data_IF_540176930042
#
_entry.id   IF_540176930042
#
_cell.length_a   1.000
_cell.length_b   1.000
_cell.length_c   1.000
_cell.angle_alpha   90.00
_cell.angle_beta   90.00
_cell.angle_gamma   90.00
#
_symmetry.space_group_name_H-M   'P 1'
#
loop_
_entity.id
_entity.type
_entity.pdbx_description
1 polymer ?
#
# COMPACT_ATOMS: atom_id res chain seq x y z
N UNK A 1 -11.59 16.98 9.41
CA UNK A 1 -10.28 16.33 9.01
C UNK A 1 -10.28 14.65 9.37
N UNK A 2 -10.71 14.12 7.91
CA UNK A 2 -10.78 12.31 8.02
C UNK A 2 -9.54 11.22 8.46
N UNK A 3 -8.96 11.66 9.80
CA UNK A 3 -8.37 11.28 10.47
C UNK A 3 -8.71 9.27 10.30
N UNK A 4 -9.69 8.95 9.72
CA UNK A 4 -9.92 7.34 9.97
C UNK A 4 -10.01 6.75 8.78
N UNK A 5 -10.22 6.71 7.20
CA UNK A 5 -9.93 5.65 6.70
C UNK A 5 -8.49 5.41 6.16
N UNK A 6 -8.17 3.92 6.78
CA UNK A 6 -6.70 3.64 6.12
C UNK A 6 -5.87 4.00 7.03
N UNK A 7 -5.39 4.61 7.51
CA UNK A 7 -4.16 5.86 8.35
C UNK A 7 -3.44 4.66 9.50
N UNK A 8 -3.65 3.58 9.64
CA UNK A 8 -2.45 2.50 10.38
C UNK A 8 -2.11 1.97 9.41
N UNK A 9 -2.78 1.40 8.70
CA UNK A 9 -2.35 0.30 7.76
C UNK A 9 -1.71 1.08 6.45
N UNK A 10 -2.44 1.93 6.02
CA UNK A 10 -1.05 2.20 4.86
C UNK A 10 0.00 3.00 5.29
N UNK A 11 0.00 3.41 5.93
CA UNK A 11 0.95 4.25 7.14
C UNK A 11 2.00 3.00 6.95
N UNK A 12 1.69 2.51 7.42
CA UNK A 12 2.84 1.13 7.76
C UNK A 12 4.27 0.67 6.25
N UNK A 13 3.36 1.10 5.33
CA UNK A 13 3.86 1.25 4.07
C UNK A 13 4.66 2.20 3.23
N UNK A 14 3.49 3.00 3.60
CA UNK A 14 4.00 4.56 2.97
C UNK A 14 5.30 4.81 3.69
N UNK A 15 5.62 4.08 4.92
CA UNK A 15 7.01 4.79 5.66
C UNK A 15 7.99 4.00 5.22
N UNK A 16 7.99 2.47 4.81
CA UNK A 16 8.56 1.81 4.53
C UNK A 16 9.18 2.44 2.93
N UNK A 17 8.25 2.45 1.87
CA UNK A 17 8.97 3.80 0.34
C UNK A 17 9.54 4.72 0.72
N UNK A 18 9.22 5.89 1.85
CA UNK A 18 9.57 6.33 2.24
C UNK A 18 10.91 6.57 2.71
N UNK A 19 11.46 5.78 3.69
CA UNK A 19 12.57 5.16 4.30
C UNK A 19 13.87 5.04 2.64
N UNK A 20 13.20 4.06 2.19
CA UNK A 20 13.69 3.37 1.17
C UNK A 20 14.24 4.66 0.05
N UNK A 21 13.29 5.68 -0.32
CA UNK A 21 13.41 6.57 -1.12
C UNK A 21 14.59 7.43 -0.49
N UNK A 22 14.55 7.58 0.87
CA UNK A 22 15.21 8.56 1.89
C UNK A 22 16.86 8.10 1.76
N UNK A 23 17.09 6.72 1.54
CA UNK A 23 18.39 6.21 1.46
C UNK A 23 18.90 6.24 0.16
N UNK A 24 18.18 6.71 -0.77
CA UNK A 24 18.56 6.47 -2.06
C UNK A 24 18.29 5.62 -3.32
N UNK A 25 17.31 4.92 -2.65
CA UNK A 25 16.52 4.23 -3.70
C UNK A 25 15.62 4.82 -4.61
N UNK A 26 16.03 4.24 -5.59
CA UNK A 26 14.53 5.15 -7.40
C UNK A 26 13.29 3.65 -7.40
N UNK A 27 12.12 4.06 -6.69
CA UNK A 27 11.06 2.92 -6.59
C UNK A 27 9.86 4.07 -7.83
N UNK A 28 9.64 2.90 -8.32
CA UNK A 28 8.21 2.67 -9.07
C UNK A 28 7.14 2.30 -8.04
N UNK A 29 6.07 3.26 -8.29
CA UNK A 29 5.50 2.57 -7.38
C UNK A 29 3.77 2.85 -7.83
N UNK A 30 3.05 2.39 -7.59
CA UNK A 30 1.69 2.11 -8.02
C UNK A 30 0.76 1.55 -6.98
N UNK A 31 -0.67 2.72 -7.19
CA UNK A 31 -1.75 2.46 -5.97
C UNK A 31 -2.85 2.15 -6.53
N UNK A 32 -3.35 0.95 -6.95
CA UNK A 32 -4.96 0.70 -7.86
C UNK A 32 -5.98 0.65 -6.73
N UNK A 33 -7.79 1.21 -6.70
CA UNK A 33 -8.26 0.92 -5.83
C UNK A 33 -9.11 0.09 -7.01
N UNK A 34 -9.43 -1.07 -5.92
CA UNK A 34 -10.20 -1.84 -6.62
C UNK A 34 -11.83 -1.93 -6.00
N UNK A 35 -12.32 -2.07 -6.66
CA UNK A 35 -13.91 -1.76 -7.05
C UNK A 35 -14.96 -3.22 -7.05
N UNK A 36 -16.41 -3.10 -6.72
CA UNK A 36 -16.61 -4.43 -6.58
C UNK A 36 -17.69 -4.58 -8.04
N UNK A 37 -17.33 -3.27 -8.75
CA UNK A 37 -18.05 -3.21 -10.21
C UNK A 37 -18.16 -1.32 -10.42
N UNK A 38 -18.90 -1.25 -11.80
CA UNK A 38 -18.62 0.15 -12.21
C UNK A 38 -19.30 1.52 -11.63
N UNK A 39 -20.33 1.15 -10.70
CA UNK A 39 -21.10 1.94 -10.44
C UNK A 39 -20.97 2.08 -8.34
N UNK A 40 -20.11 1.30 -7.87
CA UNK A 40 -19.81 1.49 -6.87
C UNK A 40 -18.37 2.81 -6.47
N UNK A 41 -18.72 3.63 -5.74
CA UNK A 41 -18.08 4.71 -5.40
C UNK A 41 -17.04 4.33 -3.82
N UNK A 42 -17.03 3.28 -3.55
CA UNK A 42 -15.94 3.29 -2.28
C UNK A 42 -15.30 1.86 -2.41
N UNK A 43 -13.99 1.87 -2.90
CA UNK A 43 -13.44 0.37 -3.54
C UNK A 43 -13.54 0.01 -2.51
N UNK A 44 -13.13 -1.60 -2.41
CA UNK A 44 -12.95 -2.51 -1.29
C UNK A 44 -11.58 -2.80 -0.36
N UNK A 45 -10.94 -1.83 -1.53
CA UNK A 45 -9.59 -2.15 -0.84
C UNK A 45 -8.88 -1.44 -2.34
N UNK A 46 -7.46 -1.12 -1.72
CA UNK A 46 -6.10 -0.81 -2.45
C UNK A 46 -4.90 -1.92 -2.94
N UNK A 47 -4.66 -2.10 -4.12
CA UNK A 47 -3.64 -2.65 -4.31
C UNK A 47 -2.44 -2.03 -4.53
N UNK A 48 -1.32 -2.30 -3.68
CA UNK A 48 -0.21 -1.50 -4.36
C UNK A 48 1.19 -2.29 -4.74
N UNK A 49 1.81 -1.61 -5.58
CA UNK A 49 2.96 -2.23 -5.92
C UNK A 49 4.10 -1.17 -5.97
N UNK A 50 5.37 -1.73 -5.17
CA UNK A 50 6.34 -1.21 -5.07
C UNK A 50 7.85 -1.59 -5.73
N UNK A 51 8.18 -1.25 -6.42
CA UNK A 51 9.78 -2.01 -6.95
C UNK A 51 10.37 -1.19 -6.88
N UNK A 52 12.08 -0.92 -6.01
CA UNK A 52 12.99 -0.44 -6.09
C UNK A 52 14.10 -1.01 -7.09
N UNK A 53 15.18 -0.21 -7.54
CA UNK A 53 16.13 -0.50 -8.34
C UNK A 53 16.92 -1.33 -7.08
N UNK A 54 17.08 -1.05 -5.83
CA UNK A 54 17.62 -1.98 -4.98
C UNK A 54 17.66 -3.06 -4.18
N UNK A 55 16.56 -3.27 -4.43
CA UNK A 55 15.43 -4.42 -4.15
C UNK A 55 14.01 -4.34 -2.95
N UNK A 56 13.62 -3.17 -3.19
CA UNK A 56 12.42 -2.53 -1.84
C UNK A 56 11.74 -4.07 -2.16
N UNK A 57 11.82 -4.31 -0.66
CA UNK A 57 10.45 -5.35 -0.51
C UNK A 57 9.79 -4.87 0.37
N UNK A 58 8.37 -4.58 0.25
CA UNK A 58 7.23 -4.21 1.74
C UNK A 58 6.85 -5.52 2.11
N UNK A 59 6.63 -5.45 3.57
CA UNK A 59 6.05 -5.87 4.37
C UNK A 59 4.76 -5.06 4.87
N UNK A 60 3.71 -5.40 4.08
CA UNK A 60 2.16 -5.04 5.15
C UNK A 60 1.86 -5.75 6.32
N UNK A 61 0.98 -4.88 7.22
CA UNK A 61 1.05 -5.26 8.61
C UNK A 61 0.36 -6.46 8.62
N UNK A 62 0.85 -7.32 9.45
CA UNK A 62 0.15 -8.68 9.52
C UNK A 62 0.82 -9.36 8.66
N UNK A 63 1.20 -9.45 7.69
CA UNK A 63 2.48 -10.33 7.40
C UNK A 63 3.36 -10.39 7.27
N UNK A 64 3.88 -11.53 7.63
CA UNK A 64 5.15 -12.22 7.92
C UNK A 64 6.30 -12.00 6.92
N UNK A 65 5.93 -12.58 5.47
CA UNK A 65 6.23 -12.60 3.89
C UNK A 65 6.46 -11.06 3.44
N UNK A 66 7.57 -11.08 2.73
CA UNK A 66 7.60 -9.27 2.59
C UNK A 66 7.77 -9.66 0.90
N UNK A 67 7.20 -8.66 0.34
CA UNK A 67 6.36 -8.86 -1.10
C UNK A 67 6.58 -7.03 -1.74
N UNK A 68 6.88 -7.19 -3.07
CA UNK A 68 6.66 -6.07 -4.03
C UNK A 68 5.00 -5.63 -4.40
N UNK A 69 4.38 -6.87 -4.13
CA UNK A 69 2.70 -6.28 -4.61
C UNK A 69 2.37 -6.95 -3.18
N UNK A 70 0.75 -6.00 -3.20
CA UNK A 70 -0.56 -6.49 -2.06
C UNK A 70 -1.38 -6.00 -1.90
N UNK A 71 -2.62 -6.47 -1.65
CA UNK A 71 -3.96 -5.67 -1.59
C UNK A 71 -4.06 -5.18 0.07
N UNK A 72 -4.40 -4.40 -0.13
CA UNK A 72 -5.16 -3.55 1.90
C UNK A 72 -6.83 -4.10 1.48
N UNK A 73 -7.37 -4.35 2.11
CA UNK A 73 -8.92 -4.25 2.27
C UNK A 73 -9.35 -3.36 2.92
N UNK A 74 -10.45 -2.86 2.56
CA UNK A 74 -11.26 -1.95 3.41
C UNK A 74 -11.97 -3.19 4.17
N UNK A 75 -11.61 -3.38 5.91
CA UNK A 75 -12.55 -4.54 6.66
C UNK A 75 -14.13 -3.50 6.94
N UNK A 76 -14.99 -4.27 6.53
CA UNK A 76 -15.94 -4.15 7.22
C UNK A 76 -16.10 -3.93 8.48
N UNK A 77 -16.84 -3.00 8.85
CA UNK A 77 -17.21 -3.23 10.36
C UNK A 77 -18.20 -3.61 10.27
#
# INVERSE_FOLDING_TARGET
MHQYANTPVMRTVEMQVRNAARDGEIIQYSVTPNYAGDNVRIPLGVTVEAYGDQGLQMRPRGSDSATRSFTLWNRAR
#
